data_IF_445572020866
#
_entry.id   IF_445572020866
#
_cell.length_a   1.000
_cell.length_b   1.000
_cell.length_c   1.000
_cell.angle_alpha   90.00
_cell.angle_beta   90.00
_cell.angle_gamma   90.00
#
_symmetry.space_group_name_H-M   'P 1'
#
loop_
_entity.id
_entity.type
_entity.pdbx_description
1 polymer ?
#
# COMPACT_ATOMS: atom_id res chain seq x y z
N UNK A 1 -0.49 -13.94 -8.58
CA UNK A 1 -0.80 -12.57 -8.06
C UNK A 1 0.32 -12.32 -6.99
N UNK A 2 1.02 -10.83 -7.72
CA UNK A 2 1.85 -10.21 -6.20
C UNK A 2 0.80 -9.91 -5.52
N UNK A 3 1.54 -9.68 -4.57
CA UNK A 3 1.53 -9.88 -2.41
C UNK A 3 0.38 -8.51 -2.61
N UNK A 4 -0.13 -8.07 -3.31
CA UNK A 4 -1.04 -6.70 -3.06
C UNK A 4 -2.38 -5.85 -3.73
N UNK A 5 -3.18 -7.10 -3.94
CA UNK A 5 -4.44 -7.41 -4.31
C UNK A 5 -5.48 -5.50 -4.38
N UNK A 6 -4.88 -4.87 -2.92
CA UNK A 6 -5.63 -3.87 -2.77
C UNK A 6 -5.15 -2.52 -3.12
N UNK A 7 -3.47 -2.91 -3.31
CA UNK A 7 -2.44 -1.48 -3.44
C UNK A 7 -2.73 -1.44 -5.53
N UNK A 8 -2.66 -2.87 -6.37
CA UNK A 8 -2.66 -2.62 -7.38
C UNK A 8 -3.71 -1.50 -7.72
N UNK A 9 -3.13 -0.95 -9.29
CA UNK A 9 -4.05 -0.23 -10.00
C UNK A 9 -4.46 -1.57 -10.99
N UNK A 10 -5.96 -1.37 -10.97
CA UNK A 10 -6.66 -2.06 -12.06
C UNK A 10 -6.03 -1.46 -13.55
N UNK A 11 -6.23 -2.09 -14.70
CA UNK A 11 -5.66 -2.27 -15.82
C UNK A 11 -7.19 -1.46 -16.57
N UNK A 12 -8.45 -2.02 -15.60
CA UNK A 12 -9.56 -1.01 -16.62
C UNK A 12 -10.42 -0.74 -15.60
N UNK A 13 -11.28 0.02 -16.08
CA UNK A 13 -12.10 1.39 -15.32
C UNK A 13 -13.23 0.38 -14.96
N UNK A 14 -13.65 0.10 -13.68
CA UNK A 14 -14.46 -0.04 -12.99
C UNK A 14 -16.10 0.66 -13.52
N UNK A 15 -15.42 1.93 -12.42
CA UNK A 15 -16.57 3.08 -12.49
C UNK A 15 -16.10 3.78 -14.08
N UNK A 16 -17.98 4.50 -14.16
CA UNK A 16 -17.60 5.82 -15.31
C UNK A 16 -17.72 6.86 -14.35
N UNK A 17 -17.35 7.47 -15.06
CA UNK A 17 -16.98 9.12 -14.95
C UNK A 17 -18.57 9.81 -13.83
N UNK A 18 -18.23 10.10 -12.59
CA UNK A 18 -19.28 10.51 -11.79
C UNK A 18 -20.01 12.05 -12.96
N UNK A 19 -21.22 11.54 -12.31
CA UNK A 19 -22.15 13.30 -13.13
C UNK A 19 -21.37 14.41 -11.65
N UNK A 20 -20.90 13.66 -10.84
CA UNK A 20 -20.91 15.09 -9.97
C UNK A 20 -19.66 14.51 -9.04
N UNK A 21 -18.57 15.44 -9.00
CA UNK A 21 -17.50 14.55 -7.86
C UNK A 21 -16.77 16.06 -7.42
N UNK A 22 -17.40 16.79 -6.09
CA UNK A 22 -16.75 17.69 -5.60
C UNK A 22 -15.13 17.57 -5.78
N UNK A 23 -14.52 18.47 -5.63
CA UNK A 23 -13.12 19.35 -5.29
C UNK A 23 -12.89 20.30 -4.18
N UNK A 24 -12.81 19.48 -2.95
CA UNK A 24 -12.81 20.40 -1.82
C UNK A 24 -11.39 20.58 -1.07
N UNK A 25 -11.08 21.47 -0.47
CA UNK A 25 -9.86 21.71 0.09
C UNK A 25 -9.36 20.62 0.33
N UNK A 26 -7.88 20.60 1.06
CA UNK A 26 -7.00 19.18 1.00
C UNK A 26 -7.54 19.28 2.75
N UNK A 27 -7.43 18.11 3.22
CA UNK A 27 -8.50 18.38 4.12
C UNK A 27 -7.25 17.29 5.17
N UNK A 28 -6.02 17.12 4.54
CA UNK A 28 -4.76 16.64 4.62
C UNK A 28 -3.59 17.90 4.73
N UNK A 29 -2.74 17.71 5.49
CA UNK A 29 -1.56 18.41 5.93
C UNK A 29 -0.48 17.95 4.92
N UNK A 30 0.21 18.66 4.37
CA UNK A 30 1.70 17.94 3.88
C UNK A 30 1.96 17.11 5.32
N UNK A 31 2.51 16.13 4.54
CA UNK A 31 3.34 14.98 5.71
C UNK A 31 4.69 14.69 4.65
N UNK A 32 5.65 14.69 5.94
CA UNK A 32 6.85 14.51 5.59
C UNK A 32 7.10 12.91 6.78
N UNK A 33 7.82 11.98 5.96
CA UNK A 33 8.10 10.68 6.47
C UNK A 33 9.34 10.21 6.00
N UNK A 34 10.13 9.44 6.95
CA UNK A 34 11.57 8.57 7.04
C UNK A 34 11.72 7.71 6.62
N UNK A 35 12.16 6.68 6.20
CA UNK A 35 12.07 5.36 6.23
C UNK A 35 13.65 5.10 5.96
N UNK A 36 13.88 4.14 6.48
CA UNK A 36 15.03 2.99 6.25
C UNK A 36 15.14 1.77 6.25
N UNK A 37 15.68 0.78 5.16
CA UNK A 37 16.20 -0.62 4.42
C UNK A 37 17.21 -1.15 4.44
N UNK A 38 17.70 -1.90 4.97
CA UNK A 38 18.52 -2.85 4.48
C UNK A 38 18.45 -3.85 2.99
N UNK A 39 17.85 -3.50 2.35
CA UNK A 39 17.37 -4.09 1.16
C UNK A 39 16.81 -3.03 0.21
N UNK A 40 17.32 -2.45 -1.00
CA UNK A 40 17.02 -1.84 -2.54
C UNK A 40 15.80 -2.68 -2.57
N UNK A 41 15.48 -3.88 -2.76
CA UNK A 41 14.09 -4.52 -3.28
C UNK A 41 13.03 -4.17 -2.53
N UNK A 42 13.34 -4.32 -1.46
CA UNK A 42 12.22 -3.90 0.06
C UNK A 42 11.90 -2.19 0.03
N UNK A 43 12.92 -1.58 -0.47
CA UNK A 43 12.92 0.01 -0.33
C UNK A 43 11.88 0.12 -1.63
N UNK A 44 12.48 -0.25 -2.81
CA UNK A 44 11.66 -0.02 -4.25
C UNK A 44 9.98 -0.51 -4.15
N UNK A 45 10.00 -1.90 -3.41
CA UNK A 45 8.30 -2.49 -3.12
C UNK A 45 7.44 -1.11 -2.07
N UNK A 46 8.55 -0.80 -1.04
CA UNK A 46 7.46 0.48 -0.42
C UNK A 46 7.05 1.52 -1.23
N UNK A 47 8.42 1.90 -1.69
CA UNK A 47 8.11 2.97 -2.75
C UNK A 47 6.98 2.58 -3.69
N UNK A 48 6.90 1.82 -4.51
CA UNK A 48 5.68 1.46 -5.45
C UNK A 48 4.79 1.38 -4.75
N UNK A 49 4.60 0.69 -3.45
CA UNK A 49 3.09 0.72 -2.61
C UNK A 49 2.54 2.20 -2.47
N UNK A 50 3.70 2.80 -1.87
CA UNK A 50 2.77 4.52 -1.65
C UNK A 50 2.56 5.67 -3.05
N UNK A 51 3.49 5.09 -4.01
CA UNK A 51 3.44 5.83 -5.19
C UNK A 51 1.96 5.69 -5.84
N UNK A 52 1.68 3.85 -5.27
CA UNK A 52 0.32 3.64 -6.25
C UNK A 52 -1.13 3.47 -5.33
N UNK A 53 -0.81 4.08 -3.93
CA UNK A 53 -2.12 3.52 -3.01
C UNK A 53 -2.43 4.60 -1.76
N UNK A 54 -0.81 5.46 -1.58
CA UNK A 54 -1.20 6.20 -0.37
C UNK A 54 -0.52 6.03 0.45
N UNK A 55 -0.17 6.98 1.65
CA UNK A 55 0.39 6.57 2.83
C UNK A 55 -0.38 5.88 3.68
N UNK A 56 -2.00 5.93 3.92
CA UNK A 56 -2.47 5.20 4.52
C UNK A 56 -2.56 3.80 4.50
N UNK A 57 -2.86 3.63 3.36
CA UNK A 57 -3.34 2.01 2.60
C UNK A 57 -1.10 1.67 3.39
N UNK A 58 -0.61 2.18 2.53
CA UNK A 58 0.94 1.50 2.88
C UNK A 58 1.02 1.01 4.68
N UNK A 59 0.65 2.52 5.19
CA UNK A 59 0.92 2.35 7.01
C UNK A 59 0.03 0.98 7.51
N UNK A 60 -0.82 0.42 7.15
CA UNK A 60 -1.38 -0.72 7.27
C UNK A 60 -0.70 -2.07 6.72
N UNK A 61 0.41 -1.67 6.03
CA UNK A 61 1.40 -3.11 5.96
C UNK A 61 2.24 -3.20 7.23
N UNK A 62 2.34 -4.18 7.28
CA UNK A 62 3.04 -4.71 8.38
C UNK A 62 4.94 -3.94 8.49
N UNK A 63 5.39 -3.76 9.52
CA UNK A 63 6.79 -2.66 9.04
C UNK A 63 7.59 -4.52 8.77
N UNK A 64 7.23 -5.45 9.01
CA UNK A 64 7.83 -6.68 9.26
C UNK A 64 8.21 -7.07 7.61
N UNK A 65 6.81 -6.86 6.84
CA UNK A 65 6.38 -6.78 5.30
C UNK A 65 7.76 -6.40 4.38
N UNK A 66 8.11 -5.55 5.01
CA UNK A 66 9.25 -4.44 4.21
C UNK A 66 10.38 -4.88 4.80
N UNK A 67 10.95 -5.72 5.44
CA UNK A 67 12.22 -5.73 6.11
C UNK A 67 12.60 -4.87 6.99
N UNK A 68 11.69 -4.07 7.57
CA UNK A 68 12.07 -2.45 7.88
C UNK A 68 12.97 -2.62 9.66
N UNK A 69 14.63 -2.74 9.52
CA UNK A 69 14.99 -2.49 10.88
C UNK A 69 14.36 -0.89 11.88
N UNK A 70 13.59 -0.99 12.51
CA UNK A 70 13.09 -0.02 13.54
C UNK A 70 12.48 1.24 12.54
N UNK A 71 11.00 1.08 12.27
CA UNK A 71 10.29 2.29 12.28
C UNK A 71 10.45 3.12 13.39
N UNK A 72 11.07 4.33 12.86
CA UNK A 72 10.55 5.54 14.04
C UNK A 72 10.10 6.49 13.06
N UNK A 73 8.79 6.02 13.40
CA UNK A 73 7.58 7.18 13.18
C UNK A 73 7.51 8.28 14.48
N UNK A 74 7.24 9.59 14.02
CA UNK A 74 7.71 10.92 14.79
C UNK A 74 6.15 10.77 15.64
N UNK A 75 5.77 9.83 16.44
CA UNK A 75 4.86 9.73 17.12
C UNK A 75 5.83 8.86 18.88
N UNK A 76 5.99 9.86 20.00
CA UNK A 76 6.66 9.46 21.00
C UNK A 76 6.22 8.43 21.54
N UNK A 77 7.15 7.26 21.36
CA UNK A 77 7.02 6.27 22.87
C UNK A 77 8.37 5.25 23.21
N UNK A 78 9.57 5.76 23.77
CA UNK A 78 10.54 5.29 24.03
C UNK A 78 9.95 3.84 25.39
N UNK A 79 10.42 2.78 23.66
CA UNK A 79 10.80 1.40 24.41
C UNK A 79 12.20 0.81 24.82
N UNK A 80 12.16 1.22 25.92
CA UNK A 80 13.48 0.94 26.53
C UNK A 80 13.78 -0.72 26.65
N UNK A 81 14.19 -0.85 25.23
CA UNK A 81 14.29 -2.51 24.97
C UNK A 81 15.97 -2.86 26.31
N UNK A 82 15.13 -4.52 26.92
CA UNK A 82 16.30 -4.77 28.24
C UNK A 82 16.72 -5.44 27.41
N UNK A 83 18.30 -5.67 28.07
CA UNK A 83 19.84 -5.80 27.95
C UNK A 83 19.47 -7.95 27.91
N UNK A 84 18.42 -8.41 26.90
CA UNK A 84 18.34 -9.70 27.13
C UNK A 84 18.24 -10.02 25.68
N UNK A 85 18.33 -9.89 24.27
CA UNK A 85 18.45 -10.18 23.39
C UNK A 85 20.01 -9.88 22.72
N UNK A 86 21.05 -10.32 23.59
CA UNK A 86 22.54 -10.32 22.84
C UNK A 86 22.84 -11.99 22.52
N UNK A 87 22.14 -12.59 21.68
CA UNK A 87 22.39 -13.99 21.05
C UNK A 87 22.38 -13.59 19.42
N UNK A 88 22.23 -12.26 18.88
CA UNK A 88 21.80 -11.78 17.48
C UNK A 88 22.89 -12.75 16.74
N UNK A 89 22.46 -13.30 16.23
CA UNK A 89 22.79 -13.75 14.45
C UNK A 89 22.96 -12.70 13.60
N UNK A 90 24.35 -12.38 13.92
CA UNK A 90 24.75 -10.91 12.76
C UNK A 90 24.27 -10.66 11.46
N UNK A 91 23.01 -10.04 11.32
CA UNK A 91 22.72 -10.06 9.30
C UNK A 91 23.63 -9.27 8.75
N UNK A 92 24.06 -9.71 8.11
CA UNK A 92 24.88 -9.21 6.70
C UNK A 92 23.77 -8.38 5.61
N UNK A 93 24.93 -7.25 5.34
CA UNK A 93 23.78 -6.86 4.07
C UNK A 93 24.93 -5.43 3.49
N UNK A 94 24.76 -5.76 1.85
CA UNK A 94 25.65 -5.22 0.74
C UNK A 94 25.16 -3.70 0.65
N UNK A 95 24.01 -3.62 1.26
CA UNK A 95 23.06 -2.27 1.03
C UNK A 95 22.64 -1.93 1.65
N UNK A 96 21.92 -0.32 2.10
CA UNK A 96 20.82 0.26 2.90
C UNK A 96 20.60 1.53 2.08
N UNK A 97 18.99 1.64 2.42
CA UNK A 97 18.23 2.79 1.81
C UNK A 97 17.54 3.26 2.65
N UNK A 98 17.62 4.99 2.43
CA UNK A 98 17.21 6.20 3.44
C UNK A 98 16.09 6.42 2.62
N UNK A 99 14.81 6.68 2.54
CA UNK A 99 13.81 7.15 2.05
C UNK A 99 13.10 8.30 2.50
N UNK A 100 13.12 9.55 2.20
CA UNK A 100 12.60 10.63 2.85
C UNK A 100 11.81 11.16 1.41
N UNK A 101 10.47 11.49 1.82
CA UNK A 101 9.17 11.41 1.22
C UNK A 101 8.09 12.72 1.64
N UNK A 102 7.70 13.51 0.92
CA UNK A 102 6.94 14.39 1.07
C UNK A 102 5.57 14.27 0.45
N UNK A 103 4.44 14.12 1.03
CA UNK A 103 2.79 14.17 0.62
C UNK A 103 2.62 15.15 0.12
N UNK A 104 1.93 16.11 -0.78
CA UNK A 104 1.66 17.31 -1.05
C UNK A 104 0.26 17.24 -1.38
N UNK A 105 -0.71 17.23 -0.60
CA UNK A 105 -2.17 17.12 -1.07
C UNK A 105 -2.23 18.94 -1.06
N UNK A 106 -2.83 18.61 -2.46
CA UNK A 106 -3.63 20.11 -2.87
C UNK A 106 -5.24 20.17 -3.09
N UNK A 107 -6.36 18.96 -3.55
CA UNK A 107 -7.74 19.02 -3.08
C UNK A 107 -7.80 17.74 -2.61
N UNK A 108 -8.66 17.56 -1.97
CA UNK A 108 -9.36 16.31 -2.03
C UNK A 108 -10.81 16.00 -2.55
N UNK A 109 -11.37 14.79 -2.44
CA UNK A 109 -12.62 14.61 -3.49
C UNK A 109 -12.94 13.10 -2.69
N UNK A 110 -14.05 13.43 -2.88
CA UNK A 110 -15.19 12.30 -2.28
C UNK A 110 -15.99 11.88 -3.22
N UNK A 111 -16.08 10.57 -4.13
CA UNK A 111 -17.40 9.93 -5.20
C UNK A 111 -18.51 9.12 -3.90
N UNK A 112 -19.78 10.44 -3.96
CA UNK A 112 -20.76 9.92 -3.66
C UNK A 112 -20.69 8.28 -3.51
N UNK A 113 -22.00 7.27 -3.08
CA UNK A 113 -22.17 6.13 -3.41
C UNK A 113 -23.12 5.78 -4.84
N UNK A 114 -24.14 7.11 -4.75
CA UNK A 114 -24.72 7.42 -6.04
C UNK A 114 -24.06 7.09 -7.31
N UNK A 115 -22.84 7.94 -7.01
CA UNK A 115 -22.19 8.24 -8.12
C UNK A 115 -21.61 7.14 -8.70
N UNK A 116 -21.47 6.41 -7.75
CA UNK A 116 -20.68 4.62 -8.44
C UNK A 116 -21.12 3.67 -9.10
N UNK A 117 -21.13 4.23 -10.31
CA UNK A 117 -22.23 3.69 -11.19
C UNK A 117 -20.95 2.99 -12.26
N UNK A 118 -20.85 1.70 -12.73
CA UNK A 118 -20.30 0.77 -13.30
C UNK A 118 -20.16 1.31 -14.63
N UNK A 119 -18.89 1.31 -15.23
CA UNK A 119 -18.66 1.52 -16.75
C UNK A 119 -19.57 -0.31 -17.67
N UNK A 120 -19.79 0.51 -19.01
CA UNK A 120 -20.66 -0.21 -19.57
C UNK A 120 -19.36 -2.05 -19.99
N UNK A 121 -18.01 -0.97 -20.08
CA UNK A 121 -17.09 -2.45 -19.98
C UNK A 121 -17.50 -3.36 -18.56
N UNK A 122 -17.35 -2.79 -17.06
CA UNK A 122 -17.33 -3.94 -16.56
C UNK A 122 -18.51 -4.37 -16.26
N UNK A 123 -19.81 -3.79 -16.43
CA UNK A 123 -20.94 -4.51 -16.79
C UNK A 123 -21.05 -5.39 -17.51
N UNK A 124 -20.81 -5.24 -18.63
CA UNK A 124 -20.69 -6.43 -19.92
C UNK A 124 -19.73 -7.48 -19.13
N UNK A 125 -18.29 -7.27 -18.61
CA UNK A 125 -17.79 -8.20 -18.05
C UNK A 125 -18.18 -8.88 -16.63
N UNK A 126 -19.37 -8.24 -15.58
CA UNK A 126 -19.57 -8.59 -14.65
C UNK A 126 -21.20 -10.03 -15.25
N UNK A 127 -21.63 -9.40 -16.33
CA UNK A 127 -22.73 -10.28 -17.36
C UNK A 127 -22.24 -12.10 -17.52
N UNK A 128 -20.63 -11.97 -18.02
CA UNK A 128 -19.86 -13.05 -18.34
C UNK A 128 -19.11 -13.30 -17.36
N UNK A 129 -19.69 -13.25 -16.17
CA UNK A 129 -19.13 -14.38 -14.96
C UNK A 129 -20.03 -15.74 -14.96
N UNK A 130 -19.57 -16.69 -15.52
CA UNK A 130 -20.01 -17.78 -15.03
C UNK A 130 -19.16 -19.17 -13.97
N UNK A 131 -18.07 -18.56 -14.00
CA UNK A 131 -17.15 -19.57 -13.45
C UNK A 131 -16.45 -18.65 -12.21
N UNK A 132 -15.37 -19.40 -11.44
CA UNK A 132 -14.79 -18.54 -10.57
C UNK A 132 -13.86 -18.05 -11.47
N UNK A 133 -13.05 -18.49 -12.36
CA UNK A 133 -11.84 -18.28 -13.00
C UNK A 133 -12.41 -16.90 -14.06
N UNK A 134 -13.51 -16.77 -14.65
CA UNK A 134 -14.19 -15.73 -15.18
C UNK A 134 -13.79 -14.66 -13.95
N UNK A 135 -14.50 -15.02 -12.54
CA UNK A 135 -14.54 -13.87 -11.31
C UNK A 135 -13.15 -13.26 -11.40
N UNK A 136 -12.18 -14.35 -11.12
CA UNK A 136 -10.75 -13.99 -10.70
C UNK A 136 -10.19 -13.14 -11.87
N UNK A 137 -10.17 -12.98 -13.08
CA UNK A 137 -10.24 -12.23 -14.30
C UNK A 137 -11.05 -11.04 -14.32
N UNK A 138 -11.74 -10.62 -14.44
CA UNK A 138 -12.40 -9.88 -13.44
C UNK A 138 -11.78 -8.97 -13.10
N UNK A 139 -11.91 -9.40 -11.38
CA UNK A 139 -10.69 -8.54 -10.08
C UNK A 139 -9.64 -8.17 -10.36
N UNK A 140 -9.06 -8.96 -11.09
CA UNK A 140 -7.48 -8.79 -11.82
C UNK A 140 -7.82 -7.29 -12.64
N UNK A 141 -8.67 -7.68 -13.60
CA UNK A 141 -8.60 -6.58 -14.96
C UNK A 141 -9.13 -5.31 -13.72
N UNK A 142 -10.38 -5.58 -13.27
CA UNK A 142 -10.92 -3.77 -12.46
C UNK A 142 -10.91 -3.95 -11.37
N UNK A 143 -10.23 -4.73 -10.64
CA UNK A 143 -10.12 -4.25 -8.70
C UNK A 143 -11.02 -5.17 -8.08
N UNK A 144 -10.88 -5.40 -7.17
CA UNK A 144 -11.86 -5.65 -5.65
C UNK A 144 -12.66 -5.10 -4.93
N UNK A 145 -11.85 -3.42 -4.98
CA UNK A 145 -12.81 -2.41 -3.95
C UNK A 145 -12.82 -1.22 -4.95
N UNK A 146 -13.62 -0.36 -4.49
CA UNK A 146 -13.43 1.19 -4.44
C UNK A 146 -13.29 2.24 -3.51
N UNK A 147 -12.80 2.79 -3.05
CA UNK A 147 -12.42 3.79 -2.54
C UNK A 147 -13.89 4.47 -2.32
N UNK A 148 -14.42 4.80 -0.70
CA UNK A 148 -15.37 5.36 -1.04
C UNK A 148 -14.79 6.80 0.40
N UNK A 149 -13.99 6.88 1.39
CA UNK A 149 -13.77 7.50 1.64
C UNK A 149 -13.37 9.03 0.90
N UNK A 150 -12.74 9.99 1.84
CA UNK A 150 -11.99 11.36 0.97
C UNK A 150 -10.61 10.93 0.78
N UNK A 151 -10.09 11.06 -0.68
CA UNK A 151 -9.03 10.91 -1.49
C UNK A 151 -8.14 11.92 -1.79
N UNK A 152 -7.51 11.88 -1.78
CA UNK A 152 -6.54 12.93 -2.21
C UNK A 152 -5.23 13.13 -2.98
N UNK A 153 -5.59 14.65 -3.44
CA UNK A 153 -4.96 15.05 -5.23
C UNK A 153 -3.83 15.76 -5.13
N UNK A 154 -2.57 15.49 -5.20
CA UNK A 154 -1.79 16.19 -5.05
C UNK A 154 -0.38 15.66 -5.82
N UNK A 155 0.65 15.67 -5.48
CA UNK A 155 1.89 15.14 -5.40
C UNK A 155 2.64 14.32 -4.40
N UNK A 156 3.91 13.61 -4.76
CA UNK A 156 4.89 12.90 -3.63
C UNK A 156 6.29 13.36 -4.65
N UNK A 157 7.31 13.63 -3.74
CA UNK A 157 8.38 14.40 -3.77
C UNK A 157 9.23 13.40 -3.45
N UNK A 158 10.41 12.35 -3.63
CA UNK A 158 11.15 11.32 -2.79
C UNK A 158 12.55 11.75 -2.83
N UNK A 159 13.01 11.89 -1.63
CA UNK A 159 14.75 11.88 -1.84
C UNK A 159 15.17 10.36 -1.48
N UNK A 160 15.67 10.15 -2.21
CA UNK A 160 16.59 8.50 -1.87
C UNK A 160 18.05 8.72 -1.81
N UNK A 161 18.68 8.65 -0.91
CA UNK A 161 19.81 8.00 -0.43
C UNK A 161 20.04 6.55 -0.54
N UNK A 162 20.78 5.98 -1.07
CA UNK A 162 21.31 4.36 -1.12
C UNK A 162 22.95 4.59 -1.14
N UNK A 163 23.14 3.54 0.07
CA UNK A 163 24.97 2.99 0.32
C UNK A 163 24.83 1.92 -0.59
N UNK A 164 25.83 1.11 -1.03
CA UNK A 164 26.10 0.20 -1.38
C UNK A 164 27.80 -0.46 -1.66
N UNK A 165 27.76 -1.51 -0.47
CA UNK A 165 29.32 -1.95 -0.15
C UNK A 165 29.94 -2.90 -1.01
N UNK A 166 31.00 -3.05 -1.35
CA UNK A 166 31.02 -4.58 -2.44
C UNK A 166 31.39 -5.96 -1.88
N UNK A 167 31.37 -5.61 -0.32
CA UNK A 167 31.08 -7.00 0.12
C UNK A 167 30.32 -6.81 1.29
N UNK A 168 29.49 -7.83 1.73
CA UNK A 168 28.40 -7.66 2.58
C UNK A 168 29.15 -7.45 4.59
N UNK A 169 28.29 -6.80 4.94
CA UNK A 169 29.04 -5.77 6.16
C UNK A 169 27.61 -6.03 7.27
N UNK A 170 28.36 -6.02 8.59
CA UNK A 170 26.82 -6.35 9.44
C UNK A 170 26.00 -5.03 9.48
N UNK A 171 24.84 -5.38 9.23
CA UNK A 171 23.44 -4.30 9.12
C UNK A 171 23.68 -2.78 9.29
N UNK A 172 23.71 -2.91 11.11
CA UNK A 172 24.02 -2.32 11.96
C UNK A 172 24.98 -1.38 11.44
N UNK A 173 26.27 -1.65 10.75
CA UNK A 173 27.79 -0.63 10.49
C UNK A 173 26.73 -0.13 8.87
N UNK A 174 26.54 -0.83 8.38
CA UNK A 174 25.37 -0.20 7.09
C UNK A 174 24.57 1.02 7.61
N UNK A 175 23.74 0.51 8.35
CA UNK A 175 22.77 1.69 8.88
C UNK A 175 23.20 2.98 9.36
N UNK A 176 24.16 2.79 9.96
CA UNK A 176 25.47 3.94 10.82
C UNK A 176 25.65 5.02 9.72
N UNK A 177 25.85 4.05 8.37
CA UNK A 177 26.90 5.08 7.54
C UNK A 177 26.41 5.45 6.43
N UNK A 178 24.73 4.91 6.42
CA UNK A 178 23.49 5.28 6.09
C UNK A 178 22.87 6.94 6.75
N UNK A 179 23.10 6.47 8.29
CA UNK A 179 22.49 7.73 8.39
C UNK A 179 23.47 8.76 9.32
N UNK A 180 24.94 8.57 8.60
CA UNK A 180 25.94 9.89 8.18
C UNK A 180 25.97 10.35 7.29
N UNK A 181 25.14 9.75 5.74
CA UNK A 181 25.29 10.16 4.34
C UNK A 181 24.28 11.32 4.76
N UNK A 182 22.65 11.05 5.62
CA UNK A 182 21.40 11.24 5.65
C UNK A 182 22.02 12.31 6.53
N UNK A 183 22.99 12.71 7.02
CA UNK A 183 22.77 14.22 8.00
C UNK A 183 22.36 13.98 9.75
N UNK A 184 22.10 12.34 9.90
CA UNK A 184 21.85 11.93 11.34
C UNK A 184 20.38 11.87 11.47
N UNK A 185 20.04 11.40 12.26
CA UNK A 185 18.17 10.82 12.81
C UNK A 185 17.44 12.59 12.98
N UNK A 186 17.86 13.47 12.26
CA UNK A 186 17.61 14.79 12.64
C UNK A 186 17.20 15.82 11.41
N UNK A 187 17.91 15.42 10.07
CA UNK A 187 17.06 16.48 8.89
C UNK A 187 16.37 15.63 7.88
N UNK A 188 15.14 16.40 8.73
CA UNK A 188 13.77 16.01 7.90
C UNK A 188 13.69 17.05 6.99
N UNK A 189 14.53 17.61 6.79
CA UNK A 189 14.74 18.74 5.75
C UNK A 189 15.02 18.61 4.66
N UNK A 190 13.67 18.27 3.45
CA UNK A 190 14.11 18.09 2.08
C UNK A 190 14.18 19.73 1.81
N UNK A 191 14.19 20.44 2.46
CA UNK A 191 15.12 22.13 1.69
C UNK A 191 16.27 22.39 1.77
N UNK A 192 16.75 22.49 0.12
CA UNK A 192 17.57 23.07 -0.32
C UNK A 192 18.77 21.75 -0.42
N UNK A 193 18.44 21.32 -1.51
CA UNK A 193 19.34 20.34 -2.84
C UNK A 193 19.70 20.62 -3.28
N UNK A 194 20.62 21.46 -4.35
CA UNK A 194 20.78 21.74 -5.46
C UNK A 194 20.99 20.82 -6.24
N UNK A 195 20.29 20.37 -6.79
CA UNK A 195 21.01 19.42 -8.07
C UNK A 195 21.57 19.67 -8.95
N UNK A 196 22.19 19.63 -9.76
CA UNK A 196 22.90 20.16 -10.88
C UNK A 196 21.60 19.12 -12.22
N UNK A 197 21.66 19.92 -13.30
CA UNK A 197 21.03 19.27 -14.49
C UNK A 197 20.90 17.51 -14.12
N UNK A 198 20.32 16.81 -14.51
CA UNK A 198 20.55 14.95 -14.47
C UNK A 198 19.95 14.62 -13.14
N UNK A 199 19.63 14.81 -11.90
CA UNK A 199 19.02 14.91 -10.67
C UNK A 199 19.41 13.86 -9.85
N UNK A 200 20.99 13.37 -9.85
CA UNK A 200 21.36 12.38 -9.25
C UNK A 200 23.15 13.14 -8.53
N UNK A 201 23.48 12.26 -7.42
CA UNK A 201 25.12 12.58 -7.17
C UNK A 201 25.61 11.04 -6.51
N UNK A 202 26.81 10.73 -7.25
CA UNK A 202 26.73 9.40 -6.74
C UNK A 202 28.57 9.88 -6.07
N UNK A 203 28.76 9.52 -4.45
CA UNK A 203 30.22 9.67 -3.79
C UNK A 203 30.78 8.20 -3.49
N UNK A 204 31.88 8.65 -2.80
CA UNK A 204 32.42 7.22 -2.03
C UNK A 204 32.69 7.37 -0.41
N UNK A 205 32.13 6.60 0.02
CA UNK A 205 32.43 6.75 1.42
C UNK A 205 33.46 5.03 2.42
N UNK A 206 33.55 5.40 3.44
CA UNK A 206 34.35 3.96 4.25
C UNK A 206 33.74 3.81 5.43
N UNK A 207 33.89 2.27 5.79
CA UNK A 207 33.45 2.18 6.66
C UNK A 207 34.69 2.23 7.68
N UNK A 208 34.64 2.53 9.18
CA UNK A 208 35.76 2.28 10.24
C UNK A 208 35.04 1.27 11.05
N UNK A 209 35.90 0.21 11.07
CA UNK A 209 35.88 -0.82 11.47
C UNK A 209 37.62 -0.65 13.03
N UNK A 210 37.13 -0.83 13.99
CA UNK A 210 38.31 -0.41 15.25
C UNK A 210 37.96 -2.14 15.69
N UNK A 211 39.48 -2.79 15.42
CA UNK A 211 39.41 -4.09 16.37
C UNK A 211 40.29 -3.67 17.01
N UNK A 212 40.03 -3.52 18.34
CA UNK A 212 40.70 -3.89 19.64
C UNK A 212 41.08 -5.42 19.91
N UNK A 213 42.77 -5.75 19.71
CA UNK A 213 43.58 -6.77 20.16
C UNK A 213 44.62 -6.65 18.61
N UNK A 214 46.03 -6.58 18.84
CA UNK A 214 47.50 -6.42 18.87
C UNK A 214 47.45 -6.59 17.38
N UNK A 215 47.86 -5.29 16.98
CA UNK A 215 48.91 -5.54 15.61
C UNK A 215 47.78 -5.03 14.82
N UNK A 216 47.82 -3.48 14.18
CA UNK A 216 47.14 -2.54 13.43
C UNK A 216 46.65 -3.01 11.85
N UNK A 217 46.36 -3.49 11.47
CA UNK A 217 45.47 -3.00 10.03
C UNK A 217 44.08 -3.02 10.40
N UNK A 218 44.00 -1.86 9.81
CA UNK A 218 42.53 -1.07 9.79
C UNK A 218 42.12 -1.56 7.90
N UNK A 219 41.40 -2.37 8.17
CA UNK A 219 40.54 -2.66 6.99
C UNK A 219 39.33 -1.96 6.96
N UNK A 220 39.68 -0.80 6.12
CA UNK A 220 38.54 -0.20 5.60
C UNK A 220 37.77 -0.30 4.62
N UNK A 221 36.83 -0.83 4.63
CA UNK A 221 35.68 -1.75 3.36
C UNK A 221 35.18 -0.02 3.12
N UNK A 222 35.54 0.03 1.65
CA UNK A 222 34.48 1.02 1.41
C UNK A 222 33.05 0.95 0.70
N UNK A 223 32.84 1.90 0.64
CA UNK A 223 30.88 2.41 -0.68
C UNK A 223 30.66 3.12 -1.03
N UNK A 224 29.69 2.76 -1.94
CA UNK A 224 29.07 3.92 -2.93
C UNK A 224 27.98 4.54 -2.82
N UNK A 225 27.57 6.00 -2.39
CA UNK A 225 26.84 6.78 -1.97
C UNK A 225 25.68 7.07 -2.96
N UNK A 226 24.72 6.99 -3.64
CA UNK A 226 23.77 7.06 -4.54
C UNK A 226 22.37 7.95 -4.30
N UNK A 227 22.53 9.41 -4.19
CA UNK A 227 21.25 10.13 -3.71
C UNK A 227 20.67 10.26 -5.34
N UNK A 228 19.29 10.28 -5.28
CA UNK A 228 18.56 10.70 -6.26
C UNK A 228 17.36 11.28 -5.74
N UNK A 229 16.70 12.44 -6.61
CA UNK A 229 15.53 12.91 -6.70
C UNK A 229 14.18 12.41 -7.70
N UNK A 230 12.85 12.10 -7.29
CA UNK A 230 11.92 11.43 -7.79
C UNK A 230 10.60 12.05 -7.30
N UNK A 231 9.36 12.13 -8.43
CA UNK A 231 8.56 13.12 -8.17
C UNK A 231 7.92 12.32 -9.15
N UNK A 232 6.48 12.13 -8.18
CA UNK A 232 4.74 12.43 -8.44
C UNK A 232 4.22 13.35 -8.69
N UNK A 233 4.25 13.96 -9.75
CA UNK A 233 3.97 15.28 -10.05
C UNK A 233 4.81 16.44 -10.75
N UNK A 234 5.21 17.49 -11.00
CA UNK A 234 6.51 18.17 -11.66
C UNK A 234 7.64 17.77 -10.77
N UNK A 235 8.54 17.43 -11.86
CA UNK A 235 10.26 16.91 -12.20
C UNK A 235 10.84 18.61 -11.70
N UNK A 236 11.07 18.76 -10.45
CA UNK A 236 11.91 19.37 -10.48
C UNK A 236 12.58 19.35 -9.03
N UNK A 237 14.02 19.95 -9.07
CA UNK A 237 15.01 19.97 -7.83
C UNK A 237 14.86 20.12 -6.47
N UNK A 238 13.76 21.06 -6.27
CA UNK A 238 13.71 21.18 -4.78
C UNK A 238 12.40 21.06 -4.61
N UNK A 239 11.81 20.76 -2.94
CA UNK A 239 10.55 20.67 -2.55
C UNK A 239 9.75 21.73 -2.59
N UNK A 240 10.11 22.95 -2.31
CA UNK A 240 9.50 24.29 -2.78
C UNK A 240 9.14 24.51 -3.67
N UNK A 241 10.31 24.26 -4.66
CA UNK A 241 9.61 24.77 -6.26
C UNK A 241 8.48 23.29 -6.73
N UNK A 242 8.45 22.07 -6.05
CA UNK A 242 7.38 21.65 -5.82
C UNK A 242 6.22 21.93 -5.50
N UNK A 243 6.07 22.39 -4.71
CA UNK A 243 5.08 22.87 -3.53
C UNK A 243 4.71 23.93 -4.59
N UNK A 244 5.12 25.19 -4.99
CA UNK A 244 4.40 25.82 -5.90
C UNK A 244 3.87 25.65 -6.86
N UNK A 245 4.78 24.57 -7.72
CA UNK A 245 4.41 24.58 -9.20
C UNK A 245 3.11 23.66 -9.22
N UNK A 246 3.05 22.92 -7.97
CA UNK A 246 1.83 21.75 -7.71
C UNK A 246 0.77 22.69 -7.61
N UNK A 247 0.66 23.54 -6.19
CA UNK A 247 -0.65 24.31 -6.30
C UNK A 247 -0.91 25.31 -7.09
N UNK A 248 -0.62 25.84 -8.40
CA UNK A 248 -0.92 26.65 -9.21
C UNK A 248 -1.21 25.85 -11.06
N UNK A 249 -0.55 24.58 -10.80
CA UNK A 249 -0.69 23.65 -12.05
C UNK A 249 -1.45 22.50 -11.76
N UNK A 250 -2.53 22.49 -12.17
CA UNK A 250 -3.75 20.87 -11.68
C UNK A 250 -3.28 19.67 -13.17
N UNK A 251 -2.24 19.96 -13.66
CA UNK A 251 -2.19 18.79 -14.61
C UNK A 251 -0.86 17.90 -13.67
N UNK A 252 -0.28 18.15 -13.11
CA UNK A 252 0.45 17.60 -12.34
C UNK A 252 -0.35 16.78 -10.48
N UNK A 253 -1.48 17.12 -10.64
CA UNK A 253 -2.79 16.45 -9.82
C UNK A 253 -2.49 15.06 -10.17
N UNK A 254 -1.94 14.35 -8.87
CA UNK A 254 -2.49 12.90 -9.20
C UNK A 254 -2.88 12.21 -7.59
N UNK A 255 -3.50 11.58 -7.66
CA UNK A 255 -3.88 10.41 -6.68
C UNK A 255 -3.33 9.74 -5.98
N UNK A 256 -2.85 10.44 -4.37
CA UNK A 256 -1.67 10.08 -3.68
C UNK A 256 -2.06 9.75 -2.25
N UNK A 257 -3.28 9.61 -2.11
CA UNK A 257 -3.99 9.19 -1.15
C UNK A 257 -5.22 8.26 -1.69
N UNK A 258 -5.56 6.96 -1.41
CA UNK A 258 -6.83 6.52 -1.80
C UNK A 258 -8.08 6.98 0.03
N UNK A 259 -7.36 7.17 1.10
CA UNK A 259 -8.07 7.07 2.48
C UNK A 259 -7.91 5.80 2.69
N UNK A 260 -8.89 5.49 3.94
CA UNK A 260 -8.40 4.90 5.02
C UNK A 260 -8.87 3.18 4.00
N UNK A 261 -8.28 2.28 3.89
CA UNK A 261 -8.69 0.52 4.29
C UNK A 261 -10.72 0.15 4.82
N UNK A 262 -10.41 1.04 5.35
CA UNK A 262 -12.07 1.04 6.67
C UNK A 262 -12.92 1.45 5.49
N UNK A 263 -12.80 2.55 4.46
CA UNK A 263 -13.58 3.52 3.80
C UNK A 263 -13.60 2.33 2.25
N UNK A 264 -13.26 1.14 1.92
CA UNK A 264 -13.39 0.21 0.80
C UNK A 264 -14.51 -0.16 0.50
N UNK A 265 -15.57 0.19 -0.39
CA UNK A 265 -16.71 -0.76 -1.07
C UNK A 265 -16.36 -2.06 -1.99
N UNK A 266 -16.22 -2.85 -1.74
CA UNK A 266 -16.37 -4.29 -2.69
C UNK A 266 -17.36 -3.91 -3.67
N UNK A 267 -16.44 -4.48 -4.98
CA UNK A 267 -17.47 -4.81 -6.04
C UNK A 267 -18.55 -5.23 -6.01
N UNK A 268 -18.85 -6.68 -5.64
CA UNK A 268 -19.98 -7.27 -5.23
C UNK A 268 -21.02 -7.06 -4.70
N UNK A 269 -20.75 -5.64 -3.80
CA UNK A 269 -21.85 -4.48 -3.54
C UNK A 269 -21.98 -3.37 -4.03
N UNK A 270 -21.75 -2.91 -5.32
CA UNK A 270 -21.53 -1.86 -6.32
C UNK A 270 -22.45 -2.40 -7.38
N UNK A 271 -22.57 -3.60 -7.24
CA UNK A 271 -23.51 -4.60 -8.97
C UNK A 271 -24.79 -4.02 -8.20
N UNK A 272 -25.63 -3.53 -9.33
CA UNK A 272 -26.87 -3.16 -9.55
C UNK A 272 -27.72 -4.75 -9.89
N UNK A 273 -28.50 -5.32 -8.46
CA UNK A 273 -29.38 -5.49 -9.07
C UNK A 273 -30.42 -6.36 -10.19
N UNK A 274 -30.76 -4.95 -10.68
CA UNK A 274 -31.05 -4.66 -12.16
C UNK A 274 -30.46 -5.19 -13.33
N UNK A 275 -29.02 -5.16 -12.96
CA UNK A 275 -28.16 -5.34 -13.89
C UNK A 275 -29.03 -6.70 -14.78
N UNK A 276 -29.36 -7.50 -14.37
CA UNK A 276 -29.91 -8.85 -14.89
C UNK A 276 -31.57 -9.22 -14.41
N UNK A 277 -31.60 -9.86 -15.41
CA UNK A 277 -33.50 -10.24 -15.14
C UNK A 277 -33.86 -11.30 -13.92
N UNK A 278 -32.79 -12.08 -14.07
CA UNK A 278 -33.08 -13.24 -12.50
C UNK A 278 -31.90 -12.95 -11.50
N UNK A 279 -32.56 -12.69 -10.59
CA UNK A 279 -31.77 -12.30 -9.15
C UNK A 279 -30.72 -13.03 -8.58
N UNK A 280 -31.30 -14.75 -9.00
CA UNK A 280 -30.34 -15.52 -8.22
C UNK A 280 -28.95 -15.76 -9.24
N UNK A 281 -29.02 -15.39 -10.38
CA UNK A 281 -28.18 -15.46 -11.03
C UNK A 281 -27.09 -14.18 -10.63
N UNK A 282 -27.40 -13.28 -10.01
CA UNK A 282 -26.68 -11.99 -9.68
C UNK A 282 -26.38 -12.76 -8.36
N UNK A 283 -27.08 -13.17 -7.82
CA UNK A 283 -26.56 -13.80 -6.55
C UNK A 283 -25.44 -14.56 -6.09
N UNK A 284 -25.54 -15.23 -7.75
CA UNK A 284 -24.26 -16.15 -7.71
C UNK A 284 -23.14 -15.47 -8.75
N UNK A 285 -23.83 -14.55 -9.16
CA UNK A 285 -22.55 -13.81 -9.36
C UNK A 285 -21.66 -13.30 -8.59
N UNK A 286 -22.02 -12.40 -7.79
CA UNK A 286 -21.34 -11.64 -6.44
C UNK A 286 -21.24 -12.88 -5.82
N UNK A 287 -21.38 -14.23 -4.97
CA UNK A 287 -20.49 -14.63 -4.58
C UNK A 287 -19.68 -15.30 -5.19
N UNK A 288 -19.63 -15.42 -6.99
CA UNK A 288 -18.54 -16.25 -7.35
C UNK A 288 -17.30 -14.94 -7.22
N UNK A 289 -17.39 -13.66 -7.11
CA UNK A 289 -16.71 -12.56 -7.42
C UNK A 289 -16.29 -12.77 -5.68
N UNK A 290 -16.77 -12.52 -4.81
CA UNK A 290 -16.31 -12.66 -3.00
C UNK A 290 -15.39 -13.67 -2.72
N UNK A 291 -15.83 -15.13 -3.22
CA UNK A 291 -15.15 -16.05 -2.77
C UNK A 291 -14.03 -16.26 -3.86
N UNK A 292 -13.62 -15.70 -4.32
CA UNK A 292 -12.15 -15.57 -6.04
C UNK A 292 -11.97 -14.32 -4.91
N UNK A 293 -12.06 -13.57 -4.59
CA UNK A 293 -11.17 -12.40 -3.57
C UNK A 293 -10.79 -13.35 -2.02
N UNK A 294 -11.72 -14.19 -1.44
CA UNK A 294 -11.21 -14.32 -0.52
C UNK A 294 -10.22 -15.76 -0.95
N UNK A 295 -10.18 -16.16 -1.58
CA UNK A 295 -9.06 -17.37 -2.05
C UNK A 295 -7.73 -16.54 -2.12
N UNK A 296 -8.11 -15.13 -2.89
CA UNK A 296 -6.79 -14.51 -3.42
C UNK A 296 -6.48 -13.97 -2.28
N UNK A 297 -7.02 -13.72 -0.83
CA UNK A 297 -6.50 -12.99 0.01
C UNK A 297 -5.90 -13.60 0.95
N UNK A 298 -6.21 -14.86 0.99
CA UNK A 298 -5.05 -16.11 1.63
C UNK A 298 -3.92 -15.86 1.54
N UNK A 299 -3.54 -15.86 0.33
CA UNK A 299 -2.18 -15.66 0.03
C UNK A 299 -1.55 -13.74 -0.13
N UNK A 300 -2.55 -13.23 0.23
CA UNK A 300 -1.62 -11.56 0.44
C UNK A 300 -1.39 -11.85 1.81
N UNK A 301 0.20 -10.33 2.12
CA UNK A 301 0.59 -10.00 3.29
C UNK A 301 -0.49 -9.79 4.46
N UNK A 302 -0.74 -10.71 5.37
CA UNK A 302 -1.82 -10.33 6.09
C UNK A 302 -1.85 -8.51 7.12
N UNK A 303 -2.18 -7.87 6.07
CA UNK A 303 -2.04 -6.58 7.09
C UNK A 303 -3.32 -6.55 8.03
N UNK A 304 -3.17 -6.34 9.20
CA UNK A 304 -4.41 -6.30 10.57
C UNK A 304 -5.64 -5.60 9.40
N UNK A 305 -5.75 -5.05 8.79
CA UNK A 305 -6.92 -4.42 7.79
C UNK A 305 -7.25 -5.34 6.84
N UNK A 306 -6.71 -6.11 6.32
CA UNK A 306 -6.95 -7.11 5.30
C UNK A 306 -7.08 -8.32 5.81
N UNK A 307 -6.92 -8.60 7.01
CA UNK A 307 -7.25 -9.89 8.32
C UNK A 307 -8.69 -9.14 8.81
N UNK A 308 -9.31 -8.08 8.89
CA UNK A 308 -9.97 -7.68 9.36
C UNK A 308 -11.42 -7.77 8.15
N UNK A 309 -11.17 -7.29 6.95
CA UNK A 309 -11.89 -7.27 5.77
C UNK A 309 -12.06 -8.75 5.32
N UNK A 310 -11.27 -9.66 5.72
CA UNK A 310 -11.42 -11.08 5.34
C UNK A 310 -12.29 -11.40 6.29
N UNK A 311 -12.34 -11.56 7.80
CA UNK A 311 -12.88 -11.60 8.44
C UNK A 311 -14.24 -10.81 8.79
N UNK A 312 -14.41 -10.01 8.18
CA UNK A 312 -15.79 -9.20 8.38
C UNK A 312 -16.47 -10.17 7.34
N UNK A 313 -15.79 -10.52 5.62
CA UNK A 313 -16.74 -11.00 4.71
C UNK A 313 -17.33 -12.60 5.31
N UNK A 314 -16.10 -13.26 6.05
CA UNK A 314 -16.98 -14.43 6.30
C UNK A 314 -18.05 -14.26 7.41
N UNK A 315 -18.19 -13.45 8.04
CA UNK A 315 -18.74 -13.24 8.73
C UNK A 315 -20.09 -12.82 8.18
N UNK A 316 -20.12 -12.26 7.30
CA UNK A 316 -21.10 -11.92 6.40
C UNK A 316 -21.48 -12.77 5.39
N UNK A 317 -20.84 -14.06 4.84
CA UNK A 317 -20.95 -15.31 4.45
C UNK A 317 -21.96 -16.28 5.18
N UNK A 318 -21.70 -16.22 6.37
CA UNK A 318 -22.13 -17.27 7.50
C UNK A 318 -23.10 -16.91 7.54
N UNK A 319 -23.41 -15.35 7.95
CA UNK A 319 -25.16 -15.07 8.57
C UNK A 319 -25.84 -14.94 7.41
N UNK A 320 -25.49 -14.26 6.50
CA UNK A 320 -26.49 -14.86 5.26
C UNK A 320 -26.46 -16.54 4.51
N UNK A 321 -26.35 -17.16 5.13
CA UNK A 321 -26.39 -18.58 4.87
C UNK A 321 -26.91 -19.28 6.16
N UNK A 322 -27.20 -18.43 7.63
CA UNK A 322 -28.18 -19.27 8.47
C UNK A 322 -30.19 -19.11 8.48
N UNK A 323 -30.21 -17.98 7.21
CA UNK A 323 -31.63 -18.11 6.94
C UNK A 323 -32.26 -19.40 6.40
N UNK A 324 -31.11 -20.07 5.33
CA UNK A 324 -31.56 -20.77 4.51
C UNK A 324 -31.35 -22.47 5.02
N UNK A 325 -30.49 -22.53 6.27
CA UNK A 325 -30.01 -23.43 6.86
C UNK A 325 -31.52 -23.81 7.81
N UNK A 326 -32.09 -22.70 8.06
CA UNK A 326 -33.43 -22.63 9.26
C UNK A 326 -34.64 -22.97 8.44
N UNK A 327 -34.33 -22.87 7.48
CA UNK A 327 -35.87 -23.09 5.93
C UNK A 327 -35.30 -24.22 5.65
N UNK A 328 -34.31 -24.67 5.45
CA UNK A 328 -34.26 -25.88 5.14
C UNK A 328 -34.35 -27.32 5.64
N UNK A 329 -33.62 -27.04 7.37
CA UNK A 329 -34.41 -27.63 8.10
C UNK A 329 -35.61 -27.74 8.57
N UNK A 330 -36.39 -26.61 8.65
CA UNK A 330 -37.73 -26.98 8.65
C UNK A 330 -38.79 -27.34 7.62
N UNK A 331 -38.43 -27.62 6.70
CA UNK A 331 -38.80 -28.00 5.23
C UNK A 331 -38.62 -30.01 5.69
N UNK A 332 -37.70 -30.00 6.22
CA UNK A 332 -37.32 -31.42 6.51
C UNK A 332 -38.12 -31.97 7.11
N UNK A 333 -38.09 -31.18 8.66
CA UNK A 333 -38.91 -31.22 9.97
C UNK A 333 -40.63 -31.54 9.13
N UNK A 334 -40.87 -30.62 8.68
CA UNK A 334 -42.61 -30.42 8.26
C UNK A 334 -42.70 -31.85 7.37
N UNK A 335 -41.89 -32.21 6.21
CA UNK A 335 -41.73 -34.11 5.74
C UNK A 335 -41.63 -35.25 6.11
N UNK A 336 -40.88 -35.12 7.51
CA UNK A 336 -40.92 -36.11 8.53
C UNK A 336 -42.58 -36.21 8.98
N UNK A 337 -42.98 -35.26 9.28
CA UNK A 337 -44.33 -34.67 10.28
C UNK A 337 -45.24 -35.39 9.15
N UNK A 338 -45.09 -35.11 7.80
CA UNK A 338 -46.20 -35.90 6.90
C UNK A 338 -46.07 -36.71 6.99
N UNK A 339 -44.73 -37.52 6.81
CA UNK A 339 -44.36 -39.18 6.69
C UNK A 339 -44.94 -39.78 8.00
N UNK A 340 -45.04 -39.12 9.18
CA UNK A 340 -45.23 -40.08 10.09
C UNK A 340 -46.71 -40.14 10.40
N UNK A 341 -47.41 -39.45 10.06
CA UNK A 341 -48.65 -38.92 10.12
C UNK A 341 -49.63 -40.29 8.81
N UNK A 342 -49.44 -41.03 7.85
CA UNK A 342 -49.82 -41.43 7.17
C UNK A 342 -49.16 -43.27 7.50
#
# INVERSE_FOLDING_TARGET
MGANGLSQQPTRRLLRAPLYCPLLSPSESVKMTTVTFSSVSAADAFRSAVSSSGDSLTAALEASAWGLGSVKTSATRSKQTTKAEAARQRRRAASAVAMTYGLVPVKSLHIPREQMKMSTEAADAILAIATPENARRFLADFGSHVPTGIQHLGGIYWKIVEIHAEDEVDESVMLEALAKETGGSHSTKLDIFVMGEGGGSVGRGYFSESREASGVSTSSKSYTVTTRIECVGPNVASFDMFSRVLAVNNKFWFLINRGSPRDLVPVWDLIDDSLHSDLEAMARIKSLLRDAWLDSAQHMPFTPDVRRMVYQERLARNSRSEPNRLLSANKVEARRQVEAAV
#
